data_IF_902063479258
#
_entry.id   IF_902063479258
#
_cell.length_a   1.000
_cell.length_b   1.000
_cell.length_c   1.000
_cell.angle_alpha   90.00
_cell.angle_beta   90.00
_cell.angle_gamma   90.00
#
_symmetry.space_group_name_H-M   'P 1'
#
loop_
_entity.id
_entity.type
_entity.pdbx_description
1 polymer ?
#
# COMPACT_ATOMS: atom_id res chain seq x y z
N UNK A 1 3.32 -10.06 -20.09
CA UNK A 1 4.12 -8.78 -19.53
C UNK A 1 3.96 -8.01 -18.28
N UNK A 2 4.95 -8.47 -17.46
CA UNK A 2 4.77 -7.63 -15.72
C UNK A 2 4.19 -6.30 -15.98
N UNK A 3 3.89 -6.21 -14.49
CA UNK A 3 3.03 -5.13 -14.24
C UNK A 3 4.23 -4.44 -13.88
N UNK A 4 3.99 -2.71 -13.99
CA UNK A 4 5.29 -2.29 -13.36
C UNK A 4 4.75 -1.04 -12.51
N UNK A 5 5.50 -1.32 -11.43
CA UNK A 5 5.40 0.04 -10.21
C UNK A 5 6.70 0.96 -10.44
N UNK A 6 6.28 2.43 -11.00
CA UNK A 6 7.70 3.12 -11.67
C UNK A 6 7.24 4.26 -10.63
N UNK A 7 8.64 4.52 -10.42
CA UNK A 7 9.62 5.96 -10.32
C UNK A 7 8.42 6.92 -10.76
N UNK A 8 8.17 8.75 -9.85
CA UNK A 8 7.76 9.43 -10.31
C UNK A 8 6.03 9.12 -10.73
N UNK A 9 5.67 8.38 -10.43
CA UNK A 9 3.63 7.83 -10.48
C UNK A 9 3.44 7.09 -9.72
N UNK A 10 1.99 7.89 -9.35
CA UNK A 10 1.09 7.45 -8.55
C UNK A 10 0.53 6.11 -8.99
N UNK A 11 0.58 5.20 -7.95
CA UNK A 11 -0.13 3.94 -7.84
C UNK A 11 -1.22 3.70 -7.05
N UNK A 12 -2.28 3.18 -7.51
CA UNK A 12 -3.54 3.03 -6.56
C UNK A 12 -4.04 1.48 -6.22
N UNK A 13 -3.85 1.00 -5.07
CA UNK A 13 -4.41 -0.38 -5.06
C UNK A 13 -5.65 -0.21 -4.15
N UNK A 14 -6.90 -0.82 -4.72
CA UNK A 14 -8.27 -0.32 -4.06
C UNK A 14 -8.52 -1.89 -3.50
N UNK A 15 -9.23 -2.48 -2.63
CA UNK A 15 -10.35 -3.48 -1.98
C UNK A 15 -11.19 -3.35 -1.44
N UNK A 16 -11.59 -4.13 -0.99
CA UNK A 16 -12.44 -4.15 0.35
C UNK A 16 -12.01 -4.37 1.69
N UNK A 17 -12.18 -3.67 3.04
CA UNK A 17 -12.16 -4.05 4.15
C UNK A 17 -11.30 -5.69 4.50
N UNK A 18 -10.42 -5.71 4.87
CA UNK A 18 -9.91 -7.31 4.90
C UNK A 18 -9.21 -7.85 3.60
N UNK A 19 -9.46 -7.38 2.50
CA UNK A 19 -8.89 -7.94 1.10
C UNK A 19 -7.46 -8.05 1.08
N UNK A 20 -6.53 -7.85 1.94
CA UNK A 20 -5.07 -7.88 1.79
C UNK A 20 -4.27 -6.84 1.35
N UNK A 21 -5.00 -5.51 1.39
CA UNK A 21 -4.37 -4.68 0.53
C UNK A 21 -2.80 -4.12 1.25
N UNK A 22 -2.74 -4.32 2.48
CA UNK A 22 -1.81 -3.87 3.16
C UNK A 22 -1.08 -4.60 3.57
N UNK A 23 -1.22 -6.22 3.32
CA UNK A 23 0.00 -7.09 3.10
C UNK A 23 0.46 -7.32 1.75
N UNK A 24 -0.15 -6.79 0.83
CA UNK A 24 0.05 -6.72 -0.79
C UNK A 24 1.10 -5.60 -0.50
N UNK A 25 0.70 -4.19 -0.10
CA UNK A 25 1.54 -3.38 0.19
C UNK A 25 3.22 -3.57 0.54
N UNK A 26 3.14 -4.53 2.01
CA UNK A 26 4.19 -4.84 3.07
C UNK A 26 4.77 -6.14 2.00
N UNK A 27 4.43 -6.60 1.57
CA UNK A 27 5.47 -7.87 0.47
C UNK A 27 5.76 -7.05 -0.89
N UNK A 28 5.05 -6.30 -0.97
CA UNK A 28 5.87 -5.05 -2.24
C UNK A 28 7.29 -4.23 -1.61
N UNK A 29 6.64 -3.67 -0.90
CA UNK A 29 8.23 -3.21 -0.04
C UNK A 29 8.93 -4.21 0.49
N UNK A 30 8.78 -5.23 0.83
CA UNK A 30 10.03 -6.19 1.29
C UNK A 30 10.74 -6.68 0.44
N UNK A 31 9.85 -6.91 -0.60
CA UNK A 31 10.54 -7.80 -1.80
C UNK A 31 11.08 -7.01 -2.50
N UNK A 32 11.28 -5.65 -3.11
CA UNK A 32 11.86 -4.96 -4.00
C UNK A 32 12.88 -4.53 -3.19
N UNK A 33 13.36 -4.26 -1.68
CA UNK A 33 14.32 -4.04 -0.87
C UNK A 33 14.40 -2.68 -1.49
N UNK A 34 13.86 -1.41 -1.52
CA UNK A 34 14.26 0.24 -2.61
C UNK A 34 14.06 0.45 -0.84
N UNK A 35 14.21 1.78 -0.88
CA UNK A 35 14.05 2.67 0.16
C UNK A 35 12.56 3.27 0.44
N UNK A 36 12.22 2.86 1.19
CA UNK A 36 11.12 2.77 1.63
C UNK A 36 10.61 3.60 2.78
N UNK A 37 9.85 4.96 2.32
CA UNK A 37 8.63 5.32 3.51
C UNK A 37 7.50 4.90 3.94
N UNK A 38 6.95 4.26 4.93
CA UNK A 38 5.81 3.62 4.89
C UNK A 38 4.74 4.03 5.30
N UNK A 39 3.85 5.08 5.35
CA UNK A 39 2.69 5.51 6.14
C UNK A 39 1.44 4.43 6.63
N UNK A 40 1.26 4.23 7.94
CA UNK A 40 0.40 3.06 8.14
C UNK A 40 -0.44 3.81 9.39
N UNK A 41 -1.47 4.08 8.83
CA UNK A 41 -2.54 4.71 9.68
C UNK A 41 -3.44 4.46 10.65
N UNK A 42 -3.70 3.07 10.03
CA UNK A 42 -4.57 2.21 10.57
C UNK A 42 -3.93 0.92 11.28
N UNK A 43 -3.12 0.29 11.49
CA UNK A 43 -2.50 -0.43 11.92
C UNK A 43 -1.17 -0.50 12.59
N UNK A 44 -1.43 -0.53 13.76
CA UNK A 44 -0.38 -0.96 15.22
C UNK A 44 0.89 -1.15 14.62
N UNK A 45 2.29 -0.79 14.98
CA UNK A 45 3.73 -0.76 15.09
C UNK A 45 3.97 -2.61 15.42
N UNK A 46 2.89 -3.09 16.60
CA UNK A 46 3.31 -4.75 16.89
C UNK A 46 2.82 -5.26 15.70
N UNK A 47 1.55 -4.94 15.16
CA UNK A 47 1.30 -5.80 13.90
C UNK A 47 1.75 -5.58 13.21
N UNK A 48 2.27 -4.57 12.70
CA UNK A 48 3.35 -4.66 11.45
C UNK A 48 4.59 -5.49 11.32
N UNK A 49 5.15 -5.11 12.71
CA UNK A 49 6.34 -6.01 12.73
C UNK A 49 6.14 -7.86 12.76
N UNK A 50 4.45 -7.96 13.26
CA UNK A 50 4.62 -9.45 13.41
C UNK A 50 4.31 -9.85 11.99
N UNK A 51 3.56 -9.18 11.09
CA UNK A 51 3.12 -9.32 9.91
C UNK A 51 4.60 -9.52 8.75
N UNK A 52 5.46 -8.82 8.90
CA UNK A 52 6.81 -8.12 8.61
C UNK A 52 7.75 -9.48 8.64
N UNK A 53 7.81 -10.22 10.29
CA UNK A 53 8.23 -11.16 10.55
C UNK A 53 7.79 -12.91 9.45
N UNK A 54 6.58 -12.59 9.77
CA UNK A 54 6.17 -13.64 9.27
C UNK A 54 5.97 -13.80 7.34
N UNK A 55 6.09 -12.89 6.89
CA UNK A 55 6.39 -12.66 5.51
C UNK A 55 7.70 -13.28 5.40
N UNK A 56 8.53 -12.89 6.05
CA UNK A 56 10.14 -13.19 5.91
C UNK A 56 10.36 -14.50 6.01
N UNK A 57 10.34 -14.91 6.92
CA UNK A 57 10.15 -16.09 7.54
C UNK A 57 9.32 -17.70 7.64
N UNK A 58 7.79 -17.14 6.65
CA UNK A 58 7.14 -18.02 6.03
C UNK A 58 6.38 -19.04 7.48
N UNK A 59 6.25 -17.75 8.53
CA UNK A 59 6.00 -18.94 9.36
C UNK A 59 4.32 -17.93 10.01
N UNK A 60 3.55 -18.61 10.10
CA UNK A 60 2.72 -18.07 11.09
C UNK A 60 2.61 -17.01 11.84
N UNK A 61 1.41 -15.74 11.47
CA UNK A 61 1.50 -14.95 12.43
C UNK A 61 1.11 -15.30 13.75
N UNK A 62 0.44 -15.92 14.17
CA UNK A 62 0.01 -16.44 15.81
C UNK A 62 1.07 -17.27 16.18
N UNK A 63 2.07 -17.65 15.23
CA UNK A 63 3.36 -18.28 15.99
C UNK A 63 4.05 -17.29 16.12
N UNK A 64 4.06 -16.52 15.19
CA UNK A 64 5.38 -15.68 15.41
C UNK A 64 5.12 -14.53 16.80
N UNK A 65 3.84 -14.09 17.10
CA UNK A 65 3.40 -13.65 18.24
C UNK A 65 3.89 -14.17 19.46
N UNK A 66 3.25 -15.49 19.13
CA UNK A 66 3.86 -16.23 20.61
C UNK A 66 5.25 -15.91 20.53
N UNK A 67 6.20 -16.52 19.94
CA UNK A 67 7.69 -16.06 19.76
C UNK A 67 8.20 -14.81 20.69
N UNK A 68 7.74 -14.03 20.04
CA UNK A 68 7.83 -12.52 20.29
C UNK A 68 7.56 -12.37 21.99
N UNK A 69 6.40 -13.00 22.26
CA UNK A 69 5.74 -12.83 23.60
C UNK A 69 6.38 -13.49 24.68
N UNK A 70 7.39 -14.44 24.01
CA UNK A 70 8.48 -15.65 25.48
C UNK A 70 9.62 -15.05 24.93
N UNK A 71 10.24 -14.68 23.92
CA UNK A 71 11.32 -13.72 23.24
C UNK A 71 11.84 -12.48 22.65
N UNK A 72 11.35 -11.79 23.30
CA UNK A 72 11.64 -10.62 22.21
C UNK A 72 12.53 -9.94 21.95
N UNK A 73 13.71 -11.06 21.49
CA UNK A 73 14.58 -11.05 20.69
C UNK A 73 14.76 -11.74 19.56
N UNK A 74 13.26 -12.46 19.57
CA UNK A 74 12.96 -13.24 18.33
C UNK A 74 12.87 -12.43 17.23
N UNK A 75 13.63 -12.93 16.01
CA UNK A 75 12.67 -12.17 14.89
C UNK A 75 13.74 -10.96 14.67
N UNK A 76 15.30 -10.53 16.00
CA UNK A 76 15.71 -9.61 15.31
C UNK A 76 16.39 -9.38 13.96
N UNK A 77 17.25 -10.80 13.05
CA UNK A 77 17.60 -11.13 12.03
C UNK A 77 16.73 -10.68 10.83
N UNK A 78 15.17 -10.49 10.74
CA UNK A 78 14.35 -10.06 9.80
C UNK A 78 14.44 -8.48 9.93
N UNK A 79 14.67 -7.90 11.46
CA UNK A 79 14.38 -6.63 11.45
C UNK A 79 15.80 -6.25 10.41
N UNK A 80 16.93 -6.82 10.42
CA UNK A 80 17.96 -6.15 9.37
C UNK A 80 17.54 -6.51 7.85
N UNK A 81 16.54 -7.43 7.35
CA UNK A 81 15.86 -7.48 6.12
C UNK A 81 15.13 -6.43 6.29
N UNK A 82 14.88 -5.30 7.14
CA UNK A 82 13.36 -4.50 7.04
C UNK A 82 14.12 -3.15 7.04
N UNK A 83 15.44 -3.03 7.38
CA UNK A 83 16.37 -1.53 7.81
C UNK A 83 15.95 -0.71 6.55
N UNK A 84 15.71 -1.22 4.95
CA UNK A 84 15.62 0.14 4.17
C UNK A 84 13.89 0.19 4.34
N UNK A 85 13.26 -0.21 5.15
CA UNK A 85 11.87 0.98 5.25
C UNK A 85 11.81 1.45 6.47
N UNK A 86 11.63 2.62 6.14
CA UNK A 86 11.05 3.36 7.45
C UNK A 86 9.73 3.73 7.31
N UNK A 87 9.35 3.51 9.14
CA UNK A 87 7.91 3.38 9.28
C UNK A 87 7.32 4.61 10.14
N UNK A 88 6.22 5.55 9.50
CA UNK A 88 5.14 5.96 10.37
C UNK A 88 3.49 6.02 10.82
N UNK A 89 3.76 5.58 11.85
CA UNK A 89 2.27 5.41 12.53
C UNK A 89 1.61 6.19 13.06
N UNK A 90 1.62 7.64 12.75
CA UNK A 90 0.78 8.31 13.22
C UNK A 90 -0.83 8.16 12.30
N UNK A 91 -1.88 7.89 13.14
CA UNK A 91 -2.97 7.81 12.85
C UNK A 91 -3.67 8.55 11.57
N UNK A 92 -3.36 10.07 11.98
CA UNK A 92 -4.18 10.65 10.99
C UNK A 92 -3.19 12.15 10.07
N UNK A 93 -2.29 11.21 9.17
CA UNK A 93 -1.32 12.32 8.80
C UNK A 93 -2.02 13.20 7.74
N UNK A 94 -1.80 14.86 8.05
CA UNK A 94 -1.63 15.70 7.33
C UNK A 94 -0.76 15.30 6.00
N UNK A 95 -1.04 16.25 5.04
CA UNK A 95 -0.49 16.28 3.47
C UNK A 95 0.97 16.98 4.30
N UNK A 96 1.34 17.81 4.63
CA UNK A 96 2.14 19.13 5.56
C UNK A 96 2.90 17.49 6.72
N UNK A 97 2.26 16.80 7.04
CA UNK A 97 3.29 15.75 7.81
C UNK A 97 4.09 14.85 7.01
N UNK A 98 3.28 14.35 5.75
CA UNK A 98 3.58 13.13 4.79
C UNK A 98 5.20 14.20 4.34
N UNK A 99 4.53 15.69 3.71
CA UNK A 99 6.04 16.19 3.42
C UNK A 99 7.56 16.47 4.36
N UNK A 100 6.77 17.04 5.29
CA UNK A 100 7.95 17.16 6.22
C UNK A 100 8.52 15.54 6.59
N UNK A 101 8.24 14.41 7.04
CA UNK A 101 8.49 13.08 6.83
C UNK A 101 9.47 12.72 5.68
N UNK A 102 8.64 12.94 4.53
CA UNK A 102 9.78 12.72 3.15
C UNK A 102 11.11 13.74 3.14
N UNK A 103 10.94 15.10 4.09
CA UNK A 103 12.05 15.85 4.44
C UNK A 103 13.20 15.02 4.94
N UNK A 104 12.44 14.61 5.93
CA UNK A 104 13.23 14.14 7.22
C UNK A 104 14.25 12.86 6.86
N UNK A 105 13.65 12.13 6.03
CA UNK A 105 13.97 11.02 5.70
C UNK A 105 15.15 11.20 4.37
N UNK A 106 14.68 12.40 3.83
CA UNK A 106 16.06 12.58 2.90
C UNK A 106 17.38 13.20 3.91
N UNK A 107 17.13 14.15 4.57
CA UNK A 107 18.22 14.48 5.54
C UNK A 107 18.87 13.58 6.69
N UNK A 108 18.15 12.22 6.94
CA UNK A 108 18.62 11.53 7.39
C UNK A 108 19.67 10.20 6.40
N UNK A 109 19.22 9.89 5.49
CA UNK A 109 19.42 8.82 4.86
C UNK A 109 20.13 9.56 3.31
N UNK A 110 20.48 10.54 3.25
CA UNK A 110 21.11 11.60 1.97
C UNK A 110 20.54 11.73 1.01
N UNK A 111 19.21 10.70 0.66
CA UNK A 111 18.88 10.69 -0.57
C UNK A 111 17.09 10.66 -0.20
N UNK A 112 16.18 11.06 -1.09
CA UNK A 112 14.61 10.60 -1.16
C UNK A 112 14.72 9.38 -0.66
N UNK A 113 13.09 8.99 -0.16
CA UNK A 113 12.72 7.52 -0.56
C UNK A 113 12.62 6.83 -2.21
N UNK A 114 12.81 5.88 -2.63
CA UNK A 114 12.39 5.32 -3.77
C UNK A 114 10.85 4.77 -3.83
N UNK A 115 10.31 4.36 -2.82
CA UNK A 115 8.92 4.19 -2.77
C UNK A 115 8.45 4.80 -1.58
N UNK A 116 7.21 5.23 -1.82
CA UNK A 116 6.25 6.00 -0.40
C UNK A 116 5.07 5.03 0.08
N UNK A 117 4.77 4.20 0.89
CA UNK A 117 3.41 3.70 0.57
C UNK A 117 2.17 4.38 1.78
N UNK A 118 1.30 4.65 1.29
CA UNK A 118 -0.06 5.60 2.55
C UNK A 118 -0.67 4.63 2.06
N UNK A 119 -0.70 3.69 3.78
CA UNK A 119 -1.70 3.00 4.12
C UNK A 119 -2.96 3.60 5.36
N UNK A 120 -3.89 3.84 4.88
CA UNK A 120 -4.66 4.02 3.39
C UNK A 120 -5.05 5.64 3.59
N UNK A 121 -5.18 5.85 2.21
CA UNK A 121 -5.28 7.17 1.56
C UNK A 121 -6.50 7.93 2.31
N UNK A 122 -7.64 7.43 2.94
CA UNK A 122 -8.81 7.67 3.63
C UNK A 122 -8.15 8.22 5.11
N UNK A 123 -7.15 7.59 5.74
CA UNK A 123 -6.93 8.80 6.81
C UNK A 123 -5.98 9.66 6.58
N UNK A 124 -5.86 9.95 5.74
CA UNK A 124 -5.02 11.07 5.19
C UNK A 124 -5.65 12.71 5.51
N UNK A 125 -5.94 13.30 6.80
CA UNK A 125 -6.65 14.54 6.49
C UNK A 125 -6.55 15.77 5.90
N UNK A 126 -7.47 15.86 5.60
CA UNK A 126 -7.57 17.27 4.30
C UNK A 126 -8.32 17.64 4.33
N UNK A 127 -9.58 18.34 5.11
CA UNK A 127 -10.55 19.04 5.18
C UNK A 127 -12.04 18.38 5.34
N UNK A 128 -12.57 19.20 5.34
CA UNK A 128 -14.17 18.55 5.41
C UNK A 128 -15.12 17.90 4.20
N UNK A 129 -14.70 17.85 2.87
CA UNK A 129 -15.40 17.01 2.28
C UNK A 129 -14.64 15.90 1.68
N UNK A 130 -15.13 15.30 2.07
CA UNK A 130 -14.66 13.79 2.00
C UNK A 130 -14.50 13.42 0.56
N UNK A 131 -14.75 14.19 -0.18
CA UNK A 131 -14.80 13.92 -1.87
C UNK A 131 -13.69 14.57 -2.54
N UNK A 132 -14.08 15.82 -1.99
CA UNK A 132 -12.86 17.10 -2.48
C UNK A 132 -11.33 16.73 -1.93
N UNK A 133 -11.34 16.39 -0.85
CA UNK A 133 -10.25 15.74 -0.14
C UNK A 133 -9.37 15.04 -0.65
N UNK A 134 -9.89 13.41 -1.34
CA UNK A 134 -9.40 12.47 -1.39
C UNK A 134 -8.75 12.60 -2.76
N UNK A 135 -8.90 13.76 -3.68
CA UNK A 135 -8.97 14.33 -4.78
C UNK A 135 -7.74 14.98 -4.96
N UNK A 136 -7.75 15.81 -4.14
CA UNK A 136 -6.77 17.22 -3.63
C UNK A 136 -5.59 16.01 -3.06
N UNK A 137 -5.61 15.21 -2.54
CA UNK A 137 -4.52 14.26 -1.86
C UNK A 137 -3.88 13.44 -2.75
N UNK A 138 -4.78 12.99 -3.50
CA UNK A 138 -3.99 12.17 -4.82
C UNK A 138 -3.22 13.03 -5.51
N UNK A 139 -3.83 14.19 -5.96
CA UNK A 139 -3.06 15.75 -6.43
C UNK A 139 -1.55 15.64 -5.86
N UNK A 140 -1.65 16.34 -4.86
CA UNK A 140 -0.69 16.57 -4.20
C UNK A 140 0.21 15.53 -3.83
N UNK A 141 0.00 14.11 -3.37
CA UNK A 141 0.77 12.76 -3.59
C UNK A 141 1.27 12.46 -5.06
N UNK A 142 0.62 12.91 -5.86
CA UNK A 142 1.35 12.96 -7.66
C UNK A 142 2.36 14.13 -7.46
N UNK A 143 2.30 15.11 -7.40
CA UNK A 143 3.76 15.66 -7.33
C UNK A 143 4.23 15.74 -6.26
N UNK A 144 4.45 15.20 -4.96
CA UNK A 144 5.56 14.53 -4.64
C UNK A 144 6.15 13.53 -4.93
N UNK A 145 5.00 12.13 -5.69
CA UNK A 145 5.97 11.36 -6.39
C UNK A 145 7.29 12.51 -7.76
N UNK A 146 6.66 13.10 -8.49
CA UNK A 146 7.65 13.88 -9.49
C UNK A 146 8.46 14.70 -8.72
N UNK A 147 8.50 15.70 -7.77
CA UNK A 147 9.43 15.78 -7.06
C UNK A 147 10.88 15.48 -6.05
N UNK A 148 10.34 14.08 -5.67
CA UNK A 148 11.38 13.23 -5.11
C UNK A 148 11.72 11.99 -6.45
N UNK A 149 11.15 11.65 -7.35
CA UNK A 149 11.17 10.69 -8.31
C UNK A 149 10.85 8.97 -7.60
N UNK A 150 10.04 9.40 -6.63
CA UNK A 150 9.87 8.32 -5.66
C UNK A 150 8.23 7.72 -6.60
N UNK A 151 8.12 6.24 -6.64
CA UNK A 151 6.52 5.48 -6.29
C UNK A 151 5.99 5.91 -5.30
N UNK A 152 4.87 6.50 -5.96
CA UNK A 152 3.72 7.01 -4.65
C UNK A 152 2.97 5.57 -4.82
N UNK A 153 2.39 4.87 -3.52
CA UNK A 153 1.84 3.76 -3.32
C UNK A 153 1.22 3.94 -2.63
N UNK A 154 -0.14 3.81 -2.82
CA UNK A 154 -1.67 4.45 -2.33
C UNK A 154 -2.50 3.22 -2.17
N UNK A 155 -3.34 2.71 -0.83
CA UNK A 155 -3.97 1.97 -0.58
C UNK A 155 -5.34 2.61 -0.64
N UNK A 156 -6.46 1.48 -0.57
CA UNK A 156 -8.07 2.86 -1.01
C UNK A 156 -8.84 1.93 -1.29
N UNK A 157 -9.81 2.46 -0.94
CA UNK A 157 -11.22 1.56 -0.40
C UNK A 157 -11.91 1.08 -1.68
N UNK A 158 -12.82 0.18 -1.85
CA UNK A 158 -13.97 0.32 -3.07
C UNK A 158 -15.69 0.41 -1.94
N UNK A 159 -16.21 0.70 -2.89
CA UNK A 159 -17.59 0.63 -2.35
C UNK A 159 -18.34 -0.38 -1.62
N UNK A 160 -18.81 -0.20 -0.22
CA UNK A 160 -19.69 -1.26 -0.18
C UNK A 160 -20.42 -1.70 -0.31
N UNK A 161 -21.00 -1.31 -1.22
CA UNK A 161 -22.54 -1.34 -2.00
C UNK A 161 -21.94 -2.27 -3.24
N UNK A 162 -20.59 -2.94 -3.50
CA UNK A 162 -20.36 -3.53 -4.61
C UNK A 162 -20.03 -5.18 -4.35
N UNK A 163 -20.88 -6.11 -5.10
CA UNK A 163 -20.84 -7.08 -4.97
C UNK A 163 -19.79 -7.55 -6.07
N UNK A 164 -18.59 -8.27 -5.60
CA UNK A 164 -17.62 -8.97 -6.44
C UNK A 164 -18.07 -10.29 -6.60
N UNK A 165 -17.93 -10.30 -8.20
CA UNK A 165 -18.23 -11.68 -8.54
C UNK A 165 -17.49 -12.88 -8.09
N UNK A 166 -17.99 -14.06 -8.04
CA UNK A 166 -16.90 -14.79 -7.53
C UNK A 166 -15.60 -15.33 -8.64
N UNK A 167 -14.30 -15.02 -8.62
CA UNK A 167 -13.49 -15.36 -9.51
C UNK A 167 -13.06 -14.14 -10.10
N UNK A 168 -13.48 -13.00 -9.14
CA UNK A 168 -13.27 -11.70 -9.82
C UNK A 168 -12.65 -10.82 -9.13
N UNK A 169 -11.99 -9.80 -8.82
CA UNK A 169 -11.78 -8.46 -8.88
C UNK A 169 -12.65 -7.20 -8.58
N UNK A 170 -12.54 -6.86 -7.93
CA UNK A 170 -13.25 -5.23 -8.10
C UNK A 170 -13.29 -4.45 -9.08
N UNK A 171 -14.43 -3.71 -9.99
CA UNK A 171 -14.03 -3.04 -11.00
C UNK A 171 -13.50 -1.51 -10.72
N UNK A 172 -13.20 -1.45 -11.67
CA UNK A 172 -12.26 0.47 -11.74
C UNK A 172 -13.59 1.26 -11.20
N UNK A 173 -14.98 0.99 -11.65
CA UNK A 173 -15.90 1.73 -11.24
C UNK A 173 -16.29 1.73 -9.62
N UNK A 174 -15.63 0.51 -9.29
CA UNK A 174 -16.06 0.07 -7.73
C UNK A 174 -15.29 0.97 -6.84
N UNK A 175 -14.33 1.72 -6.92
CA UNK A 175 -13.71 2.44 -6.36
C UNK A 175 -13.85 3.70 -5.67
N UNK A 176 -13.68 3.92 -4.29
CA UNK A 176 -14.29 4.56 -4.01
C UNK A 176 -13.85 6.06 -4.11
N UNK A 177 -14.92 7.47 -4.38
CA UNK A 177 -14.71 8.72 -4.99
C UNK A 177 -14.58 8.26 -6.53
N UNK A 178 -14.38 7.26 -7.20
CA UNK A 178 -14.62 7.47 -8.62
C UNK A 178 -12.98 7.89 -9.20
N UNK A 179 -12.50 8.44 -8.73
CA UNK A 179 -11.39 9.44 -9.17
C UNK A 179 -9.66 8.46 -9.53
N UNK A 180 -9.97 7.62 -10.76
CA UNK A 180 -8.92 6.85 -11.41
C UNK A 180 -8.21 7.98 -12.18
N UNK A 181 -8.30 9.01 -12.78
CA UNK A 181 -7.54 9.84 -13.71
C UNK A 181 -6.10 10.52 -13.09
N UNK A 182 -6.07 10.47 -12.22
CA UNK A 182 -4.48 10.96 -11.82
C UNK A 182 -3.21 9.68 -11.40
N UNK A 183 -4.38 8.64 -11.41
CA UNK A 183 -3.20 7.57 -10.98
C UNK A 183 -2.72 6.78 -12.21
N UNK A 184 -0.94 6.68 -12.39
CA UNK A 184 -0.54 5.95 -13.72
C UNK A 184 -1.29 4.11 -13.83
N UNK A 185 -0.75 4.22 -12.65
CA UNK A 185 -1.51 2.29 -12.59
C UNK A 185 -2.61 2.37 -11.30
N UNK A 186 -3.58 1.97 -11.71
CA UNK A 186 -4.63 0.88 -10.65
C UNK A 186 -4.76 -0.59 -10.35
N UNK A 187 -4.95 -1.11 -9.39
CA UNK A 187 -4.92 -2.49 -9.55
C UNK A 187 -6.32 -2.57 -8.58
N UNK A 188 -6.62 -3.65 -8.67
CA UNK A 188 -7.66 -3.92 -7.11
C UNK A 188 -7.85 -5.30 -6.48
N UNK A 189 -8.16 -5.28 -5.16
CA UNK A 189 -7.47 -6.57 -4.96
C UNK A 189 -8.51 -7.22 -4.52
N UNK A 190 -8.69 -8.55 -4.46
CA UNK A 190 -9.76 -9.38 -3.44
C UNK A 190 -9.29 -10.64 -3.12
N UNK A 191 -9.86 -11.12 -1.78
CA UNK A 191 -9.68 -12.36 -1.18
C UNK A 191 -10.32 -13.84 -1.21
N UNK A 192 -9.74 -14.94 -2.01
CA UNK A 192 -11.17 -16.08 -2.18
C UNK A 192 -10.56 -17.26 -1.64
N UNK A 193 -11.02 -17.67 -0.90
CA UNK A 193 -10.37 -19.18 -0.36
C UNK A 193 -8.99 -19.35 -0.14
N UNK A 194 -8.26 -18.15 0.52
CA UNK A 194 -6.69 -17.85 0.98
C UNK A 194 -6.26 -17.87 0.02
N UNK A 195 -6.87 -17.17 -1.24
CA UNK A 195 -6.17 -16.83 -2.41
C UNK A 195 -6.35 -15.25 -2.74
N UNK A 196 -5.44 -14.51 -3.09
CA UNK A 196 -5.27 -13.14 -3.38
C UNK A 196 -5.54 -12.89 -4.87
N UNK A 197 -6.39 -12.40 -5.50
CA UNK A 197 -6.67 -12.03 -6.61
C UNK A 197 -6.52 -10.36 -6.69
N UNK A 198 -5.60 -10.22 -7.99
CA UNK A 198 -5.03 -8.90 -8.50
C UNK A 198 -5.36 -8.44 -9.88
N UNK A 199 -6.32 -8.02 -10.17
CA UNK A 199 -6.47 -7.60 -11.21
C UNK A 199 -5.96 -5.96 -11.04
N UNK A 200 -5.66 -5.67 -12.79
CA UNK A 200 -5.00 -4.55 -12.81
C UNK A 200 -6.34 -3.59 -14.00
N UNK A 201 -6.64 -2.67 -13.35
CA UNK A 201 -8.14 -2.40 -13.80
C UNK A 201 -7.65 -0.79 -14.51
N UNK A 202 -6.59 -0.18 -14.18
CA UNK A 202 -6.21 0.53 -15.20
C UNK A 202 -4.61 0.64 -15.30
N UNK A 203 -4.05 0.91 -16.11
CA UNK A 203 -2.61 1.07 -16.62
C UNK A 203 -2.20 1.73 -17.99
N UNK A 204 -1.50 2.92 -17.41
CA UNK A 204 -1.30 3.67 -18.47
C UNK A 204 -0.02 3.39 -20.00
N UNK A 205 0.69 2.31 -19.21
CA UNK A 205 1.87 2.12 -19.82
C UNK A 205 1.53 0.84 -20.35
N UNK A 206 0.28 0.02 -20.41
CA UNK A 206 0.05 -1.21 -20.79
C UNK A 206 -1.31 -1.64 -20.53
N UNK A 207 -1.42 -3.03 -20.79
CA UNK A 207 -3.14 -3.61 -20.69
C UNK A 207 -3.56 -3.37 -19.58
N UNK A 208 -4.98 -3.54 -19.49
CA UNK A 208 -5.39 -3.22 -18.18
C UNK A 208 -7.12 -4.12 -18.40
N UNK A 209 -7.68 -4.93 -17.64
CA UNK A 209 -8.82 -4.59 -17.36
C UNK A 209 -10.02 -4.21 -16.55
N UNK A 210 -10.52 -3.04 -17.30
CA UNK A 210 -11.33 -2.60 -16.50
C UNK A 210 -12.14 -3.05 -15.14
N UNK A 211 -12.73 -4.12 -16.23
CA UNK A 211 -13.95 -5.28 -15.29
C UNK A 211 -13.82 -5.82 -14.25
N UNK A 212 -12.32 -5.77 -13.90
CA UNK A 212 -11.12 -6.76 -12.60
C UNK A 212 -11.71 -8.55 -12.98
N UNK A 213 -12.57 -8.74 -14.32
CA UNK A 213 -12.32 -9.95 -14.22
C UNK A 213 -11.98 -10.96 -14.29
N UNK A 214 -10.20 -10.30 -14.72
CA UNK A 214 -8.83 -11.41 -15.31
C UNK A 214 -8.20 -11.19 -14.39
N UNK A 215 -8.27 -11.75 -12.74
CA UNK A 215 -7.44 -11.08 -11.89
C UNK A 215 -5.99 -12.48 -12.12
N UNK A 216 -5.10 -12.16 -11.50
CA UNK A 216 -3.98 -12.88 -11.22
C UNK A 216 -4.03 -13.49 -10.23
N UNK A 217 -3.92 -14.49 -9.46
CA UNK A 217 -4.21 -14.96 -8.32
C UNK A 217 -2.88 -15.96 -7.56
N UNK A 218 -2.49 -15.33 -6.09
CA UNK A 218 -1.82 -15.14 -5.24
C UNK A 218 -1.78 -16.50 -4.12
N UNK A 219 -1.03 -17.16 -3.96
CA UNK A 219 -0.92 -17.93 -2.17
C UNK A 219 -0.35 -16.58 -1.53
N UNK A 220 -1.48 -16.81 -0.25
CA UNK A 220 -1.15 -15.53 0.98
C UNK A 220 -0.44 -16.29 1.79
#
# INVERSE_FOLDING_TARGET
>A
QGVEIRGSELTVVAGQPAAGKSAFALATAIRTGVRTLYFCADTAAWTMAVRAIAMISGVGQDVIEQRLADDSTYGQGAFDDLRHIRWCFDSAPTLDDIDNEVAAYAEVWGADPELIVIDNLIDVSDGDDEWGAIRRTQKELKFLARETGAAVFVLHHVTEAFKVEEGSAPSRSSILGKDTRLPALVMTITNEDGYMGVAVVKNRYGKCDPSGRSPQWFTF
#
